data_IF_154215688421
#
_entry.id   IF_154215688421
#
_cell.length_a   1.000
_cell.length_b   1.000
_cell.length_c   1.000
_cell.angle_alpha   90.00
_cell.angle_beta   90.00
_cell.angle_gamma   90.00
#
_symmetry.space_group_name_H-M   'P 1'
#
loop_
_entity.id
_entity.type
_entity.pdbx_description
1 polymer ?
#
# COMPACT_ATOMS: atom_id res chain seq x y z
N UNK A 1 -26.74 -23.87 -8.05
CA UNK A 1 -26.88 -23.70 -7.32
C UNK A 1 -25.63 -24.89 -6.44
N UNK A 2 -24.38 -24.51 -6.65
CA UNK A 2 -22.98 -24.80 -5.46
C UNK A 2 -22.85 -24.12 -4.40
N UNK A 3 -23.19 -24.23 -3.52
CA UNK A 3 -22.76 -23.77 -2.21
C UNK A 3 -21.25 -22.85 -1.49
N UNK A 4 -21.29 -21.60 -1.60
CA UNK A 4 -20.54 -21.57 -0.81
C UNK A 4 -20.50 -21.79 0.71
N UNK A 5 -20.02 -22.84 1.26
CA UNK A 5 -19.76 -22.90 2.61
C UNK A 5 -18.88 -21.99 3.27
N UNK A 6 -20.00 -21.01 3.92
CA UNK A 6 -19.13 -20.51 4.93
C UNK A 6 -18.64 -21.11 6.09
N UNK A 7 -17.20 -21.55 6.29
CA UNK A 7 -17.15 -22.89 7.16
C UNK A 7 -16.31 -21.95 8.07
N UNK A 8 -16.71 -21.24 8.81
CA UNK A 8 -16.52 -19.94 9.99
C UNK A 8 -15.11 -19.72 9.98
N UNK A 9 -13.92 -19.96 9.51
CA UNK A 9 -12.64 -19.83 9.25
C UNK A 9 -12.20 -19.79 7.90
N UNK A 10 -12.83 -20.29 6.75
CA UNK A 10 -12.11 -20.05 5.23
C UNK A 10 -13.03 -19.95 4.24
N UNK A 11 -12.91 -19.38 2.97
CA UNK A 11 -12.98 -19.31 1.74
C UNK A 11 -12.86 -20.69 1.01
N UNK A 12 -13.46 -21.30 0.86
CA UNK A 12 -13.33 -22.48 -0.14
C UNK A 12 -14.65 -22.12 -1.55
N UNK A 13 -13.42 -22.59 -2.44
CA UNK A 13 -14.44 -22.42 -3.86
C UNK A 13 -14.01 -23.57 -4.75
N UNK A 14 -14.86 -23.72 -5.85
CA UNK A 14 -14.53 -24.86 -6.44
C UNK A 14 -13.47 -24.94 -7.24
N UNK A 15 -12.78 -25.86 -7.71
CA UNK A 15 -11.37 -25.59 -8.55
C UNK A 15 -11.47 -25.23 -10.02
N UNK A 16 -12.81 -24.87 -10.35
CA UNK A 16 -12.78 -24.74 -12.14
C UNK A 16 -12.89 -23.38 -11.78
N UNK A 17 -13.31 -22.38 -10.55
CA UNK A 17 -13.27 -21.13 -10.32
C UNK A 17 -12.08 -20.35 -10.69
N UNK A 18 -12.18 -19.70 -11.80
CA UNK A 18 -11.16 -18.67 -12.52
C UNK A 18 -11.14 -17.01 -11.81
N UNK A 19 -10.08 -16.72 -11.20
CA UNK A 19 -10.32 -15.12 -11.34
C UNK A 19 -8.64 -14.24 -12.08
N UNK A 20 -9.02 -13.26 -12.46
CA UNK A 20 -7.99 -12.48 -13.04
C UNK A 20 -7.81 -11.28 -12.49
N UNK A 21 -6.63 -11.28 -12.09
CA UNK A 21 -6.11 -9.86 -11.35
C UNK A 21 -5.45 -8.92 -12.21
N UNK A 22 -5.96 -7.62 -12.27
CA UNK A 22 -5.99 -6.99 -13.02
C UNK A 22 -5.08 -5.33 -12.08
N UNK A 23 -3.45 -5.48 -12.15
CA UNK A 23 -2.53 -4.51 -11.62
C UNK A 23 -1.92 -4.70 -12.10
N UNK A 24 -0.48 -3.37 -11.95
CA UNK A 24 0.67 -2.69 -12.65
C UNK A 24 0.95 -1.56 -12.30
N UNK A 25 2.49 -1.40 -12.78
CA UNK A 25 3.24 -0.14 -12.59
C UNK A 25 3.86 -0.46 -11.03
N UNK A 26 2.97 -0.16 -10.09
CA UNK A 26 3.59 0.27 -8.84
C UNK A 26 3.65 -0.98 -7.51
N UNK A 27 4.47 -1.00 -6.59
CA UNK A 27 4.09 -2.07 -5.59
C UNK A 27 2.95 -1.61 -4.84
N UNK A 28 2.19 -0.27 -4.89
CA UNK A 28 0.97 -0.13 -4.63
C UNK A 28 -0.58 -1.02 -5.00
N UNK A 29 -0.43 -1.36 -6.00
CA UNK A 29 -1.16 -2.02 -6.86
C UNK A 29 -1.09 -3.85 -6.40
N UNK A 30 0.32 -3.99 -6.73
CA UNK A 30 0.90 -5.36 -6.55
C UNK A 30 0.89 -6.19 -5.46
N UNK A 31 1.31 -5.23 -4.40
CA UNK A 31 1.48 -6.03 -3.04
C UNK A 31 -0.04 -6.73 -2.41
N UNK A 32 -0.83 -5.69 -2.49
CA UNK A 32 -2.27 -6.02 -2.43
C UNK A 32 -3.37 -6.78 -2.81
N UNK A 33 -2.64 -6.73 -4.45
CA UNK A 33 -3.52 -8.21 -4.95
C UNK A 33 -2.90 -9.13 -5.56
N UNK A 34 -1.22 -9.68 -4.98
CA UNK A 34 -0.54 -11.07 -4.43
C UNK A 34 -1.26 -11.13 -3.10
N UNK A 35 -1.47 -10.65 -1.95
CA UNK A 35 -2.24 -11.31 -0.72
C UNK A 35 -3.70 -11.12 -1.11
N UNK A 36 -4.71 -10.42 -2.15
CA UNK A 36 -5.50 -11.47 -2.29
C UNK A 36 -5.86 -12.55 -3.35
N UNK A 37 -4.85 -12.77 -4.20
CA UNK A 37 -4.21 -14.34 -5.14
C UNK A 37 -3.88 -15.20 -3.99
N UNK A 38 -2.96 -15.17 -3.17
CA UNK A 38 -2.98 -16.73 -2.21
C UNK A 38 -4.01 -16.58 -1.82
N UNK A 39 -4.91 -16.07 -0.79
CA UNK A 39 -6.15 -16.14 -0.44
C UNK A 39 -7.08 -16.97 -1.46
N UNK A 40 -7.10 -16.64 -2.49
CA UNK A 40 -7.87 -16.98 -3.63
C UNK A 40 -7.64 -18.29 -3.98
N UNK A 41 -6.30 -18.62 -4.07
CA UNK A 41 -5.53 -19.80 -4.99
C UNK A 41 -5.83 -20.77 -3.11
N UNK A 42 -5.60 -20.36 -2.12
CA UNK A 42 -5.89 -21.27 -1.17
C UNK A 42 -6.89 -21.54 -0.88
N UNK A 43 -7.99 -20.61 -1.54
CA UNK A 43 -9.49 -21.47 -1.24
C UNK A 43 -9.79 -22.14 -2.88
N UNK A 44 -9.00 -22.44 -3.38
CA UNK A 44 -9.11 -23.40 -4.54
C UNK A 44 -9.15 -23.23 -5.92
N UNK A 45 -9.34 -21.65 -5.98
CA UNK A 45 -9.25 -21.20 -7.40
C UNK A 45 -8.13 -20.94 -8.15
N UNK A 46 -8.59 -20.62 -9.65
CA UNK A 46 -7.48 -20.62 -10.51
C UNK A 46 -7.10 -19.10 -10.50
N UNK A 47 -5.97 -18.53 -10.20
CA UNK A 47 -5.81 -17.04 -10.30
C UNK A 47 -4.12 -16.85 -11.52
N UNK A 48 -4.90 -16.02 -12.26
CA UNK A 48 -3.92 -15.45 -13.12
C UNK A 48 -4.25 -13.88 -13.21
N UNK A 49 -2.93 -13.12 -13.70
CA UNK A 49 -2.80 -11.93 -13.64
C UNK A 49 -2.79 -11.00 -14.96
N UNK A 50 -3.38 -9.79 -15.01
CA UNK A 50 -3.15 -9.31 -16.19
C UNK A 50 -2.52 -7.83 -15.63
N UNK A 51 -0.84 -7.78 -16.15
CA UNK A 51 -0.28 -6.43 -16.07
C UNK A 51 0.26 -5.88 -17.30
N UNK A 52 1.41 -5.36 -17.22
CA UNK A 52 2.05 -4.23 -18.68
C UNK A 52 3.39 -5.08 -18.38
N UNK A 53 4.19 -4.48 -19.76
CA UNK A 53 5.39 -5.64 -20.04
C UNK A 53 6.97 -4.80 -19.29
N UNK A 54 6.32 -3.86 -18.27
CA UNK A 54 7.41 -2.60 -17.62
C UNK A 54 7.20 -2.67 -16.55
N UNK A 55 6.07 -3.13 -15.68
CA UNK A 55 6.33 -2.76 -14.02
C UNK A 55 6.86 -4.02 -13.20
N UNK A 56 6.99 -3.76 -12.35
CA UNK A 56 7.67 -4.24 -11.17
C UNK A 56 6.68 -5.84 -11.37
N UNK A 57 4.99 -5.78 -11.80
CA UNK A 57 4.50 -7.51 -11.78
C UNK A 57 5.13 -8.36 -12.28
N UNK A 58 6.00 -7.87 -13.67
CA UNK A 58 6.83 -8.68 -14.43
C UNK A 58 7.85 -9.42 -13.59
N UNK A 59 8.25 -9.54 -12.51
CA UNK A 59 9.34 -9.89 -11.19
C UNK A 59 8.74 -10.56 -10.65
N UNK A 60 7.40 -9.50 -9.75
CA UNK A 60 7.35 -9.76 -8.51
C UNK A 60 6.14 -11.36 -8.95
N UNK A 61 5.15 -11.25 -9.83
CA UNK A 61 4.20 -11.94 -10.19
C UNK A 61 4.37 -13.61 -10.03
N UNK A 62 5.18 -13.49 -11.45
CA UNK A 62 5.91 -15.14 -11.55
C UNK A 62 6.89 -15.85 -10.06
N UNK A 63 7.73 -14.66 -9.54
CA UNK A 63 7.85 -15.30 -8.54
C UNK A 63 6.94 -15.93 -7.36
N UNK A 64 5.95 -15.14 -7.01
CA UNK A 64 4.62 -15.58 -6.65
C UNK A 64 4.04 -16.61 -6.86
N UNK A 65 4.51 -17.44 -8.44
CA UNK A 65 3.69 -18.71 -8.76
C UNK A 65 2.67 -18.03 -9.54
N UNK A 66 2.55 -17.19 -9.71
CA UNK A 66 1.47 -16.60 -10.37
C UNK A 66 1.20 -16.56 -12.11
N UNK A 67 0.92 -16.83 -13.00
CA UNK A 67 0.52 -16.80 -14.25
C UNK A 67 0.21 -15.43 -14.53
N UNK A 68 1.50 -14.64 -15.48
CA UNK A 68 1.02 -13.02 -15.70
C UNK A 68 1.04 -12.95 -17.69
N UNK A 69 0.17 -12.40 -17.74
CA UNK A 69 -0.59 -12.30 -18.89
C UNK A 69 -0.41 -10.65 -19.57
N UNK A 70 -0.07 -9.73 -20.26
CA UNK A 70 0.32 -8.49 -20.61
C UNK A 70 -0.36 -7.60 -21.92
N UNK A 71 -0.74 -6.82 -21.50
CA UNK A 71 -1.63 -5.71 -22.32
C UNK A 71 -0.08 -4.49 -22.41
N UNK A 72 -0.50 -4.40 -24.08
CA UNK A 72 0.41 -3.21 -24.32
C UNK A 72 0.08 -1.42 -23.69
N UNK A 73 -0.25 -1.27 -22.56
CA UNK A 73 -0.44 -0.53 -22.31
C UNK A 73 0.96 0.51 -21.15
N UNK A 74 0.89 1.92 -21.34
CA UNK A 74 1.98 2.67 -20.54
C UNK A 74 1.02 3.98 -19.86
N UNK A 75 1.24 4.80 -18.86
CA UNK A 75 0.46 5.81 -18.47
C UNK A 75 0.35 6.79 -19.45
N UNK A 76 -0.22 7.24 -19.58
CA UNK A 76 -0.37 9.03 -20.33
C UNK A 76 0.32 10.01 -19.48
N UNK A 77 0.28 10.25 -18.35
CA UNK A 77 1.00 11.81 -17.53
C UNK A 77 2.26 11.48 -17.89
N UNK A 78 2.69 13.23 -18.47
CA UNK A 78 3.93 13.65 -18.68
C UNK A 78 4.53 13.19 -20.12
N UNK A 79 4.14 12.71 -20.83
CA UNK A 79 3.83 12.41 -22.42
C UNK A 79 3.29 13.34 -23.93
N UNK A 80 3.21 14.96 -23.40
CA UNK A 80 3.25 15.48 -24.17
C UNK A 80 2.15 15.77 -25.09
N UNK A 81 1.72 16.84 -26.32
CA UNK A 81 0.64 16.60 -27.11
C UNK A 81 0.85 15.19 -27.73
N UNK A 82 1.67 14.91 -28.10
CA UNK A 82 2.19 13.53 -29.12
C UNK A 82 1.66 12.43 -28.38
N UNK A 83 2.09 12.31 -26.96
CA UNK A 83 1.34 11.00 -26.16
C UNK A 83 -0.11 10.74 -26.00
N UNK A 84 -0.80 12.48 -25.95
CA UNK A 84 -2.34 12.41 -25.99
C UNK A 84 -2.93 11.61 -27.42
N UNK A 85 -1.94 12.28 -28.33
CA UNK A 85 -3.08 12.32 -29.78
C UNK A 85 -2.97 10.80 -30.28
N UNK A 86 -1.68 9.65 -29.40
CA UNK A 86 -1.55 8.27 -29.76
C UNK A 86 -2.07 7.68 -28.63
N UNK A 87 -3.30 8.49 -27.60
CA UNK A 87 -4.17 7.69 -26.66
C UNK A 87 -4.75 6.49 -26.87
N UNK A 88 -6.01 7.09 -28.12
CA UNK A 88 -6.94 6.37 -27.84
C UNK A 88 -6.32 5.16 -29.18
N UNK A 89 -5.62 5.09 -29.94
CA UNK A 89 -4.97 4.04 -30.83
C UNK A 89 -4.44 2.87 -29.85
N UNK A 90 -3.59 3.25 -28.98
CA UNK A 90 -2.85 2.64 -27.92
C UNK A 90 -3.67 1.80 -27.39
N UNK A 91 -4.86 2.60 -26.34
CA UNK A 91 -6.02 2.37 -25.50
C UNK A 91 -6.65 1.05 -26.22
N UNK A 92 -7.22 1.20 -28.04
CA UNK A 92 -8.01 0.68 -28.55
C UNK A 92 -7.29 -1.09 -28.77
N UNK A 93 -5.67 -0.73 -29.32
CA UNK A 93 -5.31 -1.78 -29.12
C UNK A 93 -4.74 -2.41 -27.96
N UNK A 94 -5.28 -2.37 -26.93
CA UNK A 94 -5.01 -2.86 -25.46
C UNK A 94 -6.02 -3.26 -24.98
N UNK A 95 -7.26 -3.04 -25.58
CA UNK A 95 -8.81 -3.68 -25.19
C UNK A 95 -8.45 -4.64 -25.96
N UNK A 96 -8.81 -4.88 -27.35
CA UNK A 96 -7.94 -5.82 -27.88
C UNK A 96 -7.59 -6.98 -27.73
N UNK A 97 -5.84 -6.79 -27.35
CA UNK A 97 -5.14 -7.60 -26.27
C UNK A 97 -5.95 -8.37 -25.12
N UNK A 98 -6.28 -6.97 -24.31
CA UNK A 98 -6.89 -7.64 -22.96
C UNK A 98 -8.51 -8.68 -23.99
N UNK A 99 -9.01 -8.24 -24.67
CA UNK A 99 -9.93 -9.22 -25.45
C UNK A 99 -9.97 -10.61 -25.35
N UNK A 100 -8.38 -10.64 -26.35
CA UNK A 100 -7.83 -11.90 -26.96
C UNK A 100 -8.00 -13.26 -25.41
N UNK A 101 -6.93 -12.30 -24.64
CA UNK A 101 -6.63 -12.98 -23.13
C UNK A 101 -7.84 -12.75 -22.37
N UNK A 102 -8.88 -12.36 -22.17
CA UNK A 102 -10.39 -12.69 -21.38
C UNK A 102 -10.76 -13.97 -21.69
N UNK A 103 -10.86 -14.05 -23.63
CA UNK A 103 -11.45 -15.29 -23.73
C UNK A 103 -10.86 -15.94 -24.42
N UNK A 104 -9.68 -16.39 -23.74
CA UNK A 104 -8.93 -17.42 -23.94
C UNK A 104 -8.39 -18.30 -22.49
N UNK A 105 -8.67 -17.33 -21.32
CA UNK A 105 -8.43 -17.54 -19.83
C UNK A 105 -9.94 -17.74 -19.25
N UNK A 106 -10.90 -17.35 -19.79
CA UNK A 106 -12.30 -17.28 -19.62
C UNK A 106 -12.74 -17.35 -17.85
N UNK A 107 -11.90 -16.03 -17.32
CA UNK A 107 -11.96 -15.52 -15.79
C UNK A 107 -13.93 -15.56 -15.63
N UNK A 108 -14.17 -16.58 -14.78
CA UNK A 108 -15.46 -15.89 -13.79
C UNK A 108 -15.82 -14.51 -13.51
N UNK A 109 -14.69 -14.08 -12.99
CA UNK A 109 -14.29 -12.36 -12.53
C UNK A 109 -12.59 -11.80 -12.92
N UNK A 110 -12.77 -10.44 -12.71
CA UNK A 110 -11.82 -9.78 -13.00
C UNK A 110 -12.03 -8.56 -11.44
N UNK A 111 -10.43 -8.79 -11.12
CA UNK A 111 -10.74 -8.21 -9.72
C UNK A 111 -9.34 -7.28 -10.21
N UNK A 112 -9.95 -6.04 -10.17
CA UNK A 112 -9.48 -4.63 -10.69
C UNK A 112 -8.49 -3.83 -9.33
N UNK A 113 -7.38 -3.87 -8.89
CA UNK A 113 -6.13 -2.91 -7.62
C UNK A 113 -6.12 -1.59 -8.74
N UNK A 114 -6.58 -1.34 -9.27
CA UNK A 114 -6.63 0.05 -10.39
C UNK A 114 -5.07 0.02 -11.04
N UNK A 115 -4.40 1.35 -11.21
CA UNK A 115 -3.75 1.26 -12.01
C UNK A 115 -3.58 1.50 -13.90
N UNK A 116 -2.90 1.59 -14.90
CA UNK A 116 -3.25 2.21 -16.11
C UNK A 116 -3.57 0.56 -16.97
N UNK A 117 -2.92 -0.35 -16.51
CA UNK A 117 -3.47 -1.73 -17.02
C UNK A 117 -4.88 -2.07 -16.75
N UNK A 118 -5.45 -1.60 -15.45
CA UNK A 118 -6.45 -2.15 -15.33
C UNK A 118 -7.85 -1.30 -15.66
N UNK A 119 -7.66 -0.30 -16.29
CA UNK A 119 -8.51 0.72 -17.57
C UNK A 119 -9.14 0.07 -18.54
N UNK A 120 -8.46 -0.51 -19.73
CA UNK A 120 -8.55 -0.80 -20.83
C UNK A 120 -9.42 -2.52 -20.61
N UNK A 121 -8.87 -3.29 -19.30
CA UNK A 121 -8.50 -4.51 -19.26
C UNK A 121 -10.32 -4.65 -18.70
N UNK A 122 -10.82 -3.75 -17.90
CA UNK A 122 -11.77 -3.63 -17.14
C UNK A 122 -13.15 -3.45 -17.93
N UNK A 123 -12.84 -2.70 -18.90
CA UNK A 123 -13.71 -2.00 -19.76
C UNK A 123 -14.02 -3.04 -21.18
N UNK A 124 -12.73 -3.88 -21.17
CA UNK A 124 -13.22 -5.04 -21.83
C UNK A 124 -13.66 -5.94 -21.62
N UNK A 125 -13.69 -6.22 -19.97
CA UNK A 125 -14.77 -7.76 -19.41
C UNK A 125 -15.71 -7.10 -18.93
N UNK A 126 -16.18 -5.76 -18.81
CA UNK A 126 -17.59 -5.50 -18.80
C UNK A 126 -18.43 -5.72 -20.14
N UNK A 127 -17.24 -5.53 -21.27
CA UNK A 127 -17.91 -5.64 -22.91
C UNK A 127 -18.40 -7.24 -22.87
N UNK A 128 -17.40 -8.04 -22.18
CA UNK A 128 -17.61 -9.50 -22.67
C UNK A 128 -18.42 -10.25 -21.60
N UNK A 129 -19.23 -8.86 -20.69
CA UNK A 129 -19.95 -9.63 -19.43
C UNK A 129 -19.60 -10.70 -18.37
N UNK A 130 -18.36 -10.44 -18.30
CA UNK A 130 -17.45 -10.64 -17.48
C UNK A 130 -17.88 -10.27 -16.00
N UNK A 131 -17.86 -10.49 -14.54
CA UNK A 131 -17.86 -9.76 -13.34
C UNK A 131 -16.74 -9.02 -13.08
N UNK A 132 -17.24 -7.85 -12.33
CA UNK A 132 -16.30 -6.73 -12.26
C UNK A 132 -16.08 -6.50 -10.74
N UNK A 133 -15.23 -7.10 -9.57
CA UNK A 133 -14.75 -6.15 -8.64
C UNK A 133 -13.63 -5.38 -8.70
N UNK A 134 -13.78 -4.18 -8.24
CA UNK A 134 -12.86 -3.36 -7.61
C UNK A 134 -12.44 -2.49 -6.14
N UNK A 135 -11.56 -2.93 -6.16
CA UNK A 135 -10.32 -2.54 -4.86
C UNK A 135 -9.71 -1.63 -4.87
N UNK A 136 -9.92 -0.14 -4.20
CA UNK A 136 -9.12 1.31 -4.29
C UNK A 136 -8.58 1.09 -2.87
N UNK A 137 -6.92 1.44 -3.09
CA UNK A 137 -6.13 1.21 -1.79
C UNK A 137 -5.85 2.82 -1.28
N UNK A 138 -6.04 3.80 -2.25
CA UNK A 138 -5.85 5.32 -1.76
C UNK A 138 -7.51 5.62 -0.76
N UNK A 139 -7.33 6.66 -0.19
CA UNK A 139 -8.21 7.28 0.79
C UNK A 139 -9.01 8.77 -0.52
N UNK A 140 -8.53 8.84 -1.56
CA UNK A 140 -8.86 9.61 -2.68
C UNK A 140 -8.98 8.09 -3.51
N UNK A 141 -10.15 8.12 -4.47
CA UNK A 141 -10.07 6.96 -5.65
C UNK A 141 -9.38 7.67 -6.55
N UNK A 142 -8.66 6.95 -7.18
CA UNK A 142 -7.49 6.76 -8.57
C UNK A 142 -8.78 7.21 -9.57
N UNK A 143 -8.58 7.56 -10.62
CA UNK A 143 -9.17 7.36 -12.06
C UNK A 143 -9.58 6.32 -12.48
N UNK A 144 -8.69 5.44 -12.56
CA UNK A 144 -9.33 4.50 -13.22
C UNK A 144 -10.37 3.28 -12.58
N UNK A 145 -10.25 3.52 -11.23
CA UNK A 145 -10.99 3.29 -10.32
C UNK A 145 -12.43 3.67 -10.13
N UNK A 146 -12.53 4.95 -10.56
CA UNK A 146 -13.61 6.00 -11.09
C UNK A 146 -14.51 5.88 -11.88
N UNK A 147 -13.75 5.61 -12.88
CA UNK A 147 -14.04 5.43 -14.09
C UNK A 147 -14.99 3.92 -14.29
N UNK A 148 -14.20 2.45 -13.59
CA UNK A 148 -14.99 1.20 -14.01
C UNK A 148 -15.60 1.23 -12.65
N UNK A 149 -16.02 2.02 -11.07
CA UNK A 149 -17.32 1.87 -10.20
C UNK A 149 -18.77 1.69 -10.85
N UNK A 150 -18.85 2.48 -11.79
CA UNK A 150 -20.28 2.44 -12.48
C UNK A 150 -20.63 1.00 -13.11
N UNK A 151 -19.64 0.07 -13.11
CA UNK A 151 -20.05 -1.08 -13.75
C UNK A 151 -19.54 -2.73 -13.07
N UNK A 152 -18.93 -2.11 -11.73
CA UNK A 152 -18.48 -3.26 -10.72
C UNK A 152 -19.69 -3.71 -10.01
N UNK A 153 -19.48 -5.16 -9.56
CA UNK A 153 -20.63 -5.40 -9.05
C UNK A 153 -20.47 -5.49 -7.96
N UNK A 154 -19.07 -5.65 -7.02
CA UNK A 154 -18.54 -5.02 -5.84
C UNK A 154 -17.63 -4.17 -5.43
N UNK A 155 -17.48 -3.22 -4.99
CA UNK A 155 -16.96 -2.23 -4.93
C UNK A 155 -16.00 -2.43 -3.11
N UNK A 156 -14.84 -2.60 -3.18
CA UNK A 156 -14.25 -2.63 -2.09
C UNK A 156 -13.06 -1.49 -2.01
N UNK A 157 -12.54 -1.09 -0.60
CA UNK A 157 -12.06 0.07 0.08
C UNK A 157 -10.97 0.00 0.88
N UNK A 158 -9.99 0.84 0.63
CA UNK A 158 -8.83 0.12 1.63
C UNK A 158 -9.53 1.71 3.06
N UNK A 159 -9.93 2.55 2.66
CA UNK A 159 -10.60 3.12 3.70
C UNK A 159 -11.90 3.85 3.42
N UNK A 160 -12.32 4.38 4.66
CA UNK A 160 -13.77 4.75 4.84
C UNK A 160 -14.02 5.58 3.81
N UNK A 161 -15.35 5.69 3.50
CA UNK A 161 -16.02 7.12 2.84
C UNK A 161 -14.85 7.55 1.36
N UNK A 162 -14.86 6.44 0.81
CA UNK A 162 -13.77 6.55 -0.75
C UNK A 162 -14.94 6.55 -1.92
N UNK A 163 -16.13 5.77 -1.57
CA UNK A 163 -16.77 5.69 -2.49
C UNK A 163 -18.20 5.00 -1.77
N UNK A 164 -19.77 5.89 -2.05
CA UNK A 164 -20.77 5.66 -1.56
C UNK A 164 -20.97 3.91 -1.98
N UNK A 165 -21.68 3.05 -0.62
CA UNK A 165 -22.18 2.07 -0.66
C UNK A 165 -20.68 0.61 -1.06
N UNK A 166 -19.80 0.91 -0.73
CA UNK A 166 -18.50 0.11 -0.72
C UNK A 166 -18.19 -0.47 0.32
N UNK A 167 -18.08 -1.42 0.27
CA UNK A 167 -17.10 -2.40 1.76
C UNK A 167 -16.52 -2.12 1.98
N UNK A 168 -15.73 -1.53 3.04
CA UNK A 168 -14.83 -1.21 3.67
C UNK A 168 -13.81 -2.46 4.22
N UNK A 169 -13.26 -3.09 3.66
CA UNK A 169 -12.34 -3.96 3.51
C UNK A 169 -10.89 -4.12 4.17
N UNK A 170 -10.17 -2.59 3.97
CA UNK A 170 -8.67 -2.20 4.60
C UNK A 170 -8.02 -2.12 2.90
N UNK A 171 -6.74 -2.03 3.32
CA UNK A 171 -5.80 -2.69 2.67
C UNK A 171 -5.20 -3.73 2.85
N UNK A 172 -4.77 -5.17 1.92
CA UNK A 172 -4.48 -6.14 2.19
C UNK A 172 -2.81 -6.01 2.53
N UNK A 173 -2.60 -6.42 4.02
CA UNK A 173 -1.25 -5.91 4.36
C UNK A 173 -0.21 -7.98 4.33
N UNK A 174 0.89 -7.94 4.34
CA UNK A 174 1.66 -9.05 4.57
C UNK A 174 1.31 -9.18 5.68
N UNK A 175 1.44 -10.85 5.90
CA UNK A 175 0.84 -12.09 6.97
C UNK A 175 2.48 -11.60 8.35
N UNK A 176 3.22 -11.31 7.97
CA UNK A 176 4.50 -11.11 8.75
C UNK A 176 4.31 -9.85 9.49
N UNK A 177 3.31 -8.74 9.24
CA UNK A 177 3.52 -7.26 9.44
C UNK A 177 2.10 -7.70 10.71
N UNK A 178 0.97 -8.28 10.04
CA UNK A 178 -0.10 -8.09 10.58
C UNK A 178 -0.62 -9.20 11.55
N UNK A 179 0.30 -10.41 11.81
CA UNK A 179 0.94 -11.34 12.72
C UNK A 179 1.47 -10.99 13.87
N UNK A 180 2.38 -9.15 14.02
CA UNK A 180 3.07 -9.05 15.28
C UNK A 180 2.45 -8.47 16.48
N UNK A 181 3.52 -9.27 17.62
CA UNK A 181 2.50 -9.20 18.87
C UNK A 181 1.86 -7.74 19.25
N UNK A 182 0.56 -7.52 19.80
CA UNK A 182 -0.12 -6.60 19.96
C UNK A 182 1.04 -5.23 21.42
N UNK A 183 1.19 -4.05 20.62
CA UNK A 183 1.73 -2.85 21.33
C UNK A 183 1.85 -3.19 22.54
N UNK A 184 0.81 -3.76 23.25
CA UNK A 184 0.99 -3.80 24.91
C UNK A 184 2.23 -4.80 25.20
N UNK A 185 2.39 -6.06 24.12
CA UNK A 185 3.03 -6.81 24.70
C UNK A 185 4.69 -6.26 23.69
N UNK A 186 4.34 -5.71 22.56
CA UNK A 186 6.11 -5.36 22.12
C UNK A 186 6.77 -4.02 23.24
N UNK A 187 6.28 -3.54 23.87
CA UNK A 187 6.37 -2.68 24.71
C UNK A 187 7.22 -2.67 26.13
N UNK A 188 6.06 -3.93 26.49
CA UNK A 188 7.03 -4.09 28.00
C UNK A 188 8.23 -3.81 28.55
N UNK A 189 8.83 -4.63 27.33
CA UNK A 189 10.47 -4.93 27.95
C UNK A 189 11.36 -3.30 27.68
N UNK A 190 10.68 -2.71 27.09
CA UNK A 190 11.37 -1.41 26.26
C UNK A 190 11.72 -0.71 27.40
N UNK A 191 12.83 -0.17 27.68
CA UNK A 191 13.64 1.16 27.85
C UNK A 191 14.79 1.97 27.17
N UNK A 192 15.20 2.18 28.38
CA UNK A 192 16.15 3.53 27.14
C UNK A 192 15.97 4.39 26.51
N UNK A 193 16.38 5.15 25.60
CA UNK A 193 16.24 5.64 24.24
C UNK A 193 14.82 5.22 23.70
N UNK A 194 14.24 6.20 23.02
CA UNK A 194 12.95 6.17 22.07
C UNK A 194 13.76 5.30 20.42
N UNK A 195 13.25 4.87 19.75
CA UNK A 195 13.61 3.94 18.94
C UNK A 195 12.90 4.64 17.81
N UNK A 196 13.79 5.04 16.82
CA UNK A 196 13.05 5.90 15.86
C UNK A 196 13.27 5.25 14.59
N UNK A 197 12.01 5.13 13.25
CA UNK A 197 12.53 4.22 12.20
C UNK A 197 11.95 5.49 11.26
N UNK A 198 13.06 5.67 10.43
CA UNK A 198 12.70 6.35 9.05
C UNK A 198 12.51 6.03 7.79
N UNK A 199 11.59 5.61 7.02
CA UNK A 199 11.46 4.72 5.85
C UNK A 199 11.16 5.98 4.56
N UNK A 200 12.27 6.62 3.44
CA UNK A 200 12.46 7.16 2.41
C UNK A 200 11.89 6.41 1.16
N UNK A 201 11.13 5.27 0.89
CA UNK A 201 11.23 3.80 0.06
C UNK A 201 12.32 3.60 -0.55
N UNK A 202 12.46 2.71 -2.14
CA UNK A 202 13.26 2.43 -2.16
C UNK A 202 14.08 3.09 -3.21
N UNK A 203 13.45 4.82 -3.71
CA UNK A 203 14.48 5.70 -4.26
C UNK A 203 15.12 6.50 -2.95
N UNK A 204 14.64 6.47 -2.07
CA UNK A 204 14.73 7.27 -1.02
C UNK A 204 14.37 8.90 -0.69
N UNK A 205 13.75 9.70 0.29
CA UNK A 205 13.04 10.71 0.57
C UNK A 205 14.23 11.79 0.83
N UNK A 206 14.84 12.58 -0.25
CA UNK A 206 16.02 13.32 0.12
C UNK A 206 15.67 14.00 1.27
N UNK A 207 14.68 14.76 1.48
CA UNK A 207 13.79 15.33 2.68
C UNK A 207 14.24 14.68 4.03
N UNK A 208 13.82 13.23 3.77
CA UNK A 208 14.15 12.86 5.24
C UNK A 208 15.56 12.58 5.45
N UNK A 209 16.39 12.46 4.14
CA UNK A 209 17.62 12.37 5.07
C UNK A 209 18.40 13.96 4.88
N UNK A 210 17.96 15.01 4.97
CA UNK A 210 18.08 16.04 4.96
C UNK A 210 17.90 16.85 6.56
N UNK A 211 16.27 16.84 6.33
CA UNK A 211 15.59 17.35 7.70
C UNK A 211 16.34 16.23 9.09
N UNK A 212 15.51 15.29 8.80
CA UNK A 212 15.71 14.04 10.30
C UNK A 212 17.03 14.57 10.61
N UNK A 213 18.61 14.01 10.09
CA UNK A 213 19.81 14.72 10.79
C UNK A 213 19.90 15.84 11.52
N UNK A 214 19.85 17.07 10.66
CA UNK A 214 19.12 18.16 11.29
C UNK A 214 18.32 18.22 12.39
N UNK A 215 17.34 18.08 12.45
CA UNK A 215 16.42 17.89 13.46
C UNK A 215 16.76 17.19 15.18
N UNK A 216 17.23 16.52 14.70
CA UNK A 216 18.17 15.32 16.18
C UNK A 216 19.02 15.63 16.47
N UNK A 217 20.10 16.65 15.49
CA UNK A 217 21.29 17.67 16.42
C UNK A 217 20.89 18.80 17.26
N UNK A 218 19.55 19.23 17.28
CA UNK A 218 18.94 20.24 17.94
C UNK A 218 18.42 19.63 18.90
N UNK A 219 18.09 18.48 19.22
CA UNK A 219 17.61 17.52 20.74
C UNK A 219 18.92 17.84 21.41
N UNK A 220 18.60 17.89 23.23
CA UNK A 220 19.78 17.22 23.76
C UNK A 220 19.98 15.99 23.81
N UNK A 221 21.80 15.37 24.18
CA UNK A 221 21.54 14.59 24.06
C UNK A 221 20.83 13.35 24.66
N UNK A 222 20.58 13.17 25.63
CA UNK A 222 19.63 12.29 26.49
C UNK A 222 18.30 11.75 25.59
N UNK A 223 17.98 12.93 24.87
CA UNK A 223 16.11 12.88 24.44
C UNK A 223 16.60 11.89 22.97
N UNK A 224 17.39 11.88 22.38
CA UNK A 224 17.76 11.43 21.00
C UNK A 224 17.13 10.03 21.01
N UNK A 225 16.70 9.82 20.21
CA UNK A 225 16.03 8.54 19.82
C UNK A 225 17.35 7.60 18.88
N UNK A 226 17.47 6.34 19.21
CA UNK A 226 18.38 5.52 18.52
C UNK A 226 17.12 5.62 17.34
N UNK A 227 18.39 5.25 16.01
CA UNK A 227 17.88 5.53 14.75
C UNK A 227 18.30 4.45 14.09
N UNK A 228 17.16 4.05 13.03
CA UNK A 228 16.98 3.35 11.90
C UNK A 228 16.67 3.92 10.63
N UNK A 229 17.40 4.47 9.92
CA UNK A 229 16.82 4.96 8.51
C UNK A 229 17.36 4.59 7.29
N UNK A 230 15.78 4.36 6.29
CA UNK A 230 16.19 3.67 5.35
C UNK A 230 16.08 5.03 4.25
N UNK A 231 17.50 5.02 3.67
CA UNK A 231 17.51 6.37 3.05
C UNK A 231 17.78 5.97 1.57
N UNK A 232 17.08 4.83 0.67
CA UNK A 232 17.22 4.65 -0.62
C UNK A 232 18.49 4.65 -1.59
N UNK A 233 18.56 4.97 -2.57
CA UNK A 233 19.71 5.16 -3.32
C UNK A 233 20.59 6.21 -3.37
N UNK A 234 19.92 7.31 -2.39
CA UNK A 234 20.57 8.54 -1.34
C UNK A 234 21.42 8.15 -0.30
N UNK A 235 21.56 6.59 0.18
CA UNK A 235 22.59 6.31 1.43
C UNK A 235 23.80 6.63 1.61
N UNK A 236 24.75 7.28 0.64
CA UNK A 236 26.01 8.07 0.88
C UNK A 236 25.81 9.36 1.23
N UNK A 237 24.49 10.34 0.45
CA UNK A 237 24.36 11.41 1.06
C UNK A 237 23.91 11.42 2.81
N UNK A 238 22.86 10.73 2.94
CA UNK A 238 22.30 10.61 4.15
C UNK A 238 23.51 10.23 4.94
N UNK A 239 24.00 9.20 4.86
CA UNK A 239 25.45 9.43 6.26
C UNK A 239 26.38 10.33 6.75
N UNK A 240 26.13 11.10 5.14
CA UNK A 240 27.46 11.99 5.54
C UNK A 240 26.42 13.12 5.88
N UNK A 241 24.84 13.33 5.86
CA UNK A 241 24.24 14.10 6.95
C UNK A 241 24.50 13.89 8.22
N UNK A 242 24.20 12.89 8.70
CA UNK A 242 24.20 12.44 9.97
C UNK A 242 25.56 12.77 10.67
N UNK A 243 27.02 12.27 10.01
CA UNK A 243 28.16 12.77 9.72
C UNK A 243 28.04 13.88 10.68
N UNK A 244 27.64 14.89 9.65
CA UNK A 244 27.59 16.52 9.85
C UNK A 244 27.09 16.50 10.86
N UNK A 245 25.77 16.08 11.11
CA UNK A 245 25.36 16.81 12.12
C UNK A 245 25.41 15.92 13.77
N UNK A 246 26.29 15.23 13.76
CA UNK A 246 27.04 14.64 15.21
C UNK A 246 25.77 13.93 15.46
N UNK A 247 25.12 13.31 14.85
CA UNK A 247 23.81 12.10 15.36
C UNK A 247 24.33 10.94 14.76
N UNK A 248 24.61 9.65 15.46
CA UNK A 248 24.46 8.69 15.48
C UNK A 248 23.26 7.76 14.71
N UNK A 249 23.26 6.95 13.64
CA UNK A 249 22.27 6.05 13.40
C UNK A 249 22.66 4.90 12.38
N UNK A 250 22.19 3.95 12.30
CA UNK A 250 22.00 2.99 11.37
C UNK A 250 21.53 3.55 10.09
N UNK A 251 21.83 3.59 9.01
CA UNK A 251 21.47 4.11 7.60
C UNK A 251 21.72 2.78 6.45
N UNK A 252 20.65 2.61 6.02
CA UNK A 252 20.66 1.15 4.94
C UNK A 252 19.76 1.78 3.52
N UNK A 253 20.35 1.48 2.42
CA UNK A 253 19.74 1.50 1.39
C UNK A 253 18.48 1.19 1.03
N UNK A 254 18.25 -0.30 1.99
CA UNK A 254 16.82 -0.89 2.08
C UNK A 254 16.42 -1.56 3.15
N UNK A 255 15.12 -1.83 3.70
CA UNK A 255 15.10 -2.84 4.75
C UNK A 255 14.49 -3.85 4.01
N UNK A 256 15.08 -4.79 4.10
CA UNK A 256 14.44 -6.34 3.90
C UNK A 256 13.65 -6.74 4.13
N UNK A 257 13.28 -6.94 6.05
CA UNK A 257 12.55 -7.27 6.93
C UNK A 257 11.59 -6.25 7.84
N UNK A 258 10.61 -6.04 6.93
CA UNK A 258 9.72 -4.84 7.16
C UNK A 258 9.43 -5.28 9.22
N UNK A 259 8.87 -6.75 8.81
CA UNK A 259 8.56 -6.58 9.89
C UNK A 259 9.14 -6.46 11.06
N UNK A 260 10.00 -7.18 10.89
CA UNK A 260 11.30 -6.78 12.00
C UNK A 260 11.71 -5.26 12.40
N UNK A 261 11.33 -4.48 11.69
CA UNK A 261 11.60 -2.65 11.66
C UNK A 261 10.26 -2.48 12.37
N UNK A 262 9.36 -3.27 11.77
CA UNK A 262 8.47 -2.23 12.68
C UNK A 262 8.03 -2.70 13.85
N UNK A 263 8.55 -4.04 14.32
CA UNK A 263 8.19 -4.74 15.46
C UNK A 263 9.59 -3.43 16.63
N UNK A 264 10.38 -3.47 15.84
CA UNK A 264 11.74 -2.29 16.57
C UNK A 264 11.15 -1.15 17.23
N UNK A 265 10.48 -0.51 16.26
CA UNK A 265 10.30 0.59 16.45
C UNK A 265 9.21 1.04 17.62
N UNK A 266 9.49 2.16 18.04
CA UNK A 266 8.36 3.31 19.05
C UNK A 266 7.50 4.02 18.32
N UNK A 267 8.11 4.94 17.08
CA UNK A 267 7.47 5.73 15.93
C UNK A 267 8.38 5.80 15.10
N UNK A 268 7.72 6.09 13.85
CA UNK A 268 8.25 6.15 12.29
C UNK A 268 7.77 7.56 11.72
N UNK A 269 8.79 7.87 10.38
CA UNK A 269 8.67 9.18 9.82
C UNK A 269 8.94 8.20 8.45
N UNK A 270 7.46 8.63 7.81
CA UNK A 270 7.58 7.54 6.81
C UNK A 270 6.49 8.75 5.78
N UNK A 271 6.82 8.64 4.43
CA UNK A 271 5.43 8.79 3.25
C UNK A 271 3.95 7.85 3.88
N UNK A 272 3.09 8.71 3.16
CA UNK A 272 1.89 8.59 3.59
C UNK A 272 1.03 7.51 2.62
N UNK A 273 1.46 6.42 1.94
CA UNK A 273 1.14 5.40 1.36
C UNK A 273 -0.28 4.67 1.73
N UNK A 274 -0.93 4.57 0.93
CA UNK A 274 -1.81 3.84 1.37
C UNK A 274 -1.53 2.81 2.39
N UNK A 275 -0.62 1.72 1.55
CA UNK A 275 0.02 0.33 1.99
C UNK A 275 0.87 0.57 3.04
N UNK A 276 1.58 1.98 3.52
CA UNK A 276 2.30 2.26 4.62
C UNK A 276 1.43 2.55 5.40
N UNK A 277 0.19 2.92 5.45
CA UNK A 277 -0.57 3.79 6.91
C UNK A 277 -1.35 2.47 6.65
N UNK A 278 -1.75 1.43 6.26
CA UNK A 278 -2.16 0.10 6.40
C UNK A 278 -1.11 -0.94 7.11
N UNK A 279 0.07 -0.89 6.65
CA UNK A 279 1.24 -1.53 7.63
C UNK A 279 1.33 -0.97 9.18
N UNK A 280 1.72 0.55 9.30
CA UNK A 280 1.58 1.32 10.65
C UNK A 280 0.64 1.21 10.92
N UNK A 281 -0.71 0.88 10.74
CA UNK A 281 -2.04 0.64 11.76
C UNK A 281 -2.06 -0.75 11.92
N UNK A 282 -1.69 -2.04 10.84
CA UNK A 282 -1.31 -3.56 11.19
C UNK A 282 -0.26 -3.77 12.33
N UNK A 283 0.96 -3.09 12.10
CA UNK A 283 1.63 -2.78 12.87
C UNK A 283 1.84 -2.65 14.84
N UNK A 284 0.83 -1.57 14.79
CA UNK A 284 0.07 -0.73 15.48
C UNK A 284 1.45 0.30 16.44
N UNK A 285 2.38 1.61 14.76
CA UNK A 285 3.30 1.92 15.29
C UNK A 285 2.72 3.44 15.13
N UNK A 286 2.87 4.26 15.74
CA UNK A 286 2.81 5.54 15.44
C UNK A 286 3.39 6.50 14.65
N UNK A 287 3.45 7.04 13.61
CA UNK A 287 4.02 7.88 12.60
C UNK A 287 4.32 8.91 12.74
N UNK A 288 4.84 10.43 12.13
CA UNK A 288 4.42 11.31 11.29
C UNK A 288 4.85 11.45 10.05
N UNK A 289 3.73 11.49 9.27
CA UNK A 289 3.41 10.99 8.03
C UNK A 289 3.36 12.22 7.69
N UNK A 290 4.32 12.11 6.65
CA UNK A 290 5.03 13.73 5.55
C UNK A 290 4.16 13.39 4.23
N UNK A 291 3.12 13.69 3.73
CA UNK A 291 2.74 13.63 2.36
C UNK A 291 3.64 13.89 1.24
N UNK A 292 3.61 13.00 0.61
CA UNK A 292 4.30 13.53 -0.78
C UNK A 292 3.74 14.49 -1.51
N UNK A 293 4.34 15.88 -1.74
CA UNK A 293 2.99 16.79 -2.93
C UNK A 293 3.07 16.85 -3.73
N UNK A 294 4.02 15.82 -4.38
CA UNK A 294 3.76 15.61 -6.32
C UNK A 294 2.45 14.40 -6.11
N UNK A 295 1.69 13.48 -4.75
CA UNK A 295 1.03 13.01 -4.74
C UNK A 295 -0.51 13.25 -5.73
N UNK A 296 -0.34 12.29 -6.48
CA UNK A 296 -2.18 12.86 -7.80
C UNK A 296 -2.91 12.97 -6.88
N UNK A 297 -3.92 13.97 -6.99
CA UNK A 297 -4.67 14.14 -6.29
C UNK A 297 -5.25 14.40 -4.50
N UNK A 298 -3.35 15.33 -4.32
CA UNK A 298 -3.11 14.70 -2.90
C UNK A 298 -3.96 13.68 -1.53
N UNK A 299 -3.84 12.49 -2.67
CA UNK A 299 -4.04 11.41 -1.70
C UNK A 299 -3.36 10.90 -0.96
N UNK A 300 -2.06 11.17 -0.48
CA UNK A 300 -1.07 11.15 0.47
C UNK A 300 -1.85 11.34 2.27
N UNK A 301 -2.26 13.02 1.87
CA UNK A 301 -2.53 13.65 3.10
C UNK A 301 -4.12 12.91 3.26
N UNK A 302 -4.80 12.43 2.40
CA UNK A 302 -6.13 11.98 2.83
C UNK A 302 -5.61 10.33 3.63
N UNK A 303 -4.80 9.93 2.89
CA UNK A 303 -4.36 8.40 3.68
C UNK A 303 -3.82 9.00 4.93
N UNK A 304 -3.05 9.97 5.50
CA UNK A 304 -2.41 10.17 6.68
C UNK A 304 -3.75 10.34 7.40
N UNK A 305 -4.58 11.43 7.25
CA UNK A 305 -5.71 11.23 7.71
C UNK A 305 -6.47 10.21 8.49
N UNK A 306 -6.47 9.40 7.84
CA UNK A 306 -6.84 7.93 8.62
C UNK A 306 -6.03 7.68 9.95
N UNK A 307 -4.90 7.74 9.83
CA UNK A 307 -4.07 7.62 11.78
C UNK A 307 -4.02 8.67 11.99
N UNK A 308 -3.88 10.19 11.72
CA UNK A 308 -3.59 11.35 12.44
C UNK A 308 -4.95 11.92 12.92
N UNK A 309 -6.29 11.80 12.46
CA UNK A 309 -7.17 11.69 13.16
C UNK A 309 -7.65 11.15 14.27
N UNK A 310 -7.72 10.01 14.05
CA UNK A 310 -7.63 8.50 15.09
C UNK A 310 -6.84 9.29 16.43
N UNK A 311 -5.55 9.94 16.24
CA UNK A 311 -5.21 10.15 17.82
C UNK A 311 -3.98 9.10 17.14
N UNK A 312 -3.85 8.51 16.13
CA UNK A 312 -2.27 6.71 15.96
C UNK A 312 -0.97 7.83 15.24
N UNK A 313 -0.95 9.05 15.11
CA UNK A 313 -0.11 9.44 14.66
C UNK A 313 -0.45 11.05 13.74
N UNK A 314 0.44 11.50 13.62
CA UNK A 314 0.76 13.16 13.02
C UNK A 314 0.60 13.42 11.47
N UNK A 315 -0.38 14.10 10.94
CA UNK A 315 -0.32 14.62 9.41
C UNK A 315 1.10 15.84 10.09
N UNK A 316 2.28 15.95 9.42
CA UNK A 316 3.12 16.88 9.19
C UNK A 316 3.26 17.37 7.30
N UNK A 317 2.22 18.07 7.09
CA UNK A 317 2.83 18.55 5.51
C UNK A 317 4.33 18.73 5.30
N UNK A 318 4.53 18.62 4.02
CA UNK A 318 6.66 18.48 3.34
C UNK A 318 6.71 20.18 3.96
N UNK A 319 5.95 20.93 3.66
CA UNK A 319 6.60 22.38 3.68
C UNK A 319 6.66 22.87 5.50
N UNK A 320 6.01 21.77 6.27
CA UNK A 320 6.10 22.14 7.60
C UNK A 320 7.41 20.92 7.84
N UNK A 321 7.52 19.99 7.32
CA UNK A 321 8.70 19.21 7.69
C UNK A 321 9.44 19.86 7.58
N UNK A 322 10.36 20.37 8.44
CA UNK A 322 11.40 21.27 8.61
C UNK A 322 12.23 20.81 10.01
N UNK A 323 13.63 21.08 10.35
CA UNK A 323 14.42 21.03 11.40
C UNK A 323 13.65 21.08 12.68
N UNK A 324 13.11 22.62 12.66
CA UNK A 324 13.03 23.11 13.93
C UNK A 324 11.32 23.10 14.22
N UNK A 325 10.59 22.63 13.75
CA UNK A 325 9.25 21.86 13.47
C UNK A 325 9.02 20.83 14.11
N UNK A 326 9.99 19.69 13.54
CA UNK A 326 10.68 17.94 13.55
C UNK A 326 10.87 17.81 15.38
N UNK A 327 12.01 18.65 15.47
CA UNK A 327 12.45 18.64 17.13
C UNK A 327 11.95 19.17 18.02
N UNK A 328 11.02 20.11 18.05
CA UNK A 328 10.12 20.35 18.82
C UNK A 328 8.94 19.19 19.29
N UNK A 329 8.28 19.01 17.88
CA UNK A 329 7.96 17.88 18.02
C UNK A 329 8.04 16.78 18.91
N UNK A 330 9.59 15.92 18.25
CA UNK A 330 10.38 14.95 19.08
C UNK A 330 10.39 15.23 20.68
N UNK A 331 10.50 16.43 21.05
CA UNK A 331 10.90 16.50 22.70
C UNK A 331 10.19 16.34 23.41
N UNK A 332 8.31 16.68 23.12
CA UNK A 332 7.34 16.42 23.29
C UNK A 332 6.56 14.64 23.35
N UNK A 333 7.71 13.61 22.74
CA UNK A 333 7.57 12.40 22.62
C UNK A 333 7.58 11.70 24.11
N UNK A 334 7.06 10.88 24.36
CA UNK A 334 7.22 9.65 25.73
C UNK A 334 6.80 8.60 25.16
N UNK A 335 7.34 7.35 26.11
CA UNK A 335 7.09 6.14 25.49
C UNK A 335 6.00 5.44 25.99
N UNK A 336 5.39 6.29 27.44
CA UNK A 336 4.08 5.91 27.37
C UNK A 336 2.55 6.34 26.69
N UNK A 337 2.94 7.58 26.15
CA UNK A 337 2.40 8.31 24.74
C UNK A 337 1.91 7.56 23.83
N UNK A 338 3.81 7.27 23.24
CA UNK A 338 3.40 6.31 22.34
C UNK A 338 3.12 4.66 22.11
N UNK A 339 3.29 4.34 23.47
CA UNK A 339 2.00 3.21 23.47
C UNK A 339 0.80 2.91 23.40
N UNK A 340 0.46 4.39 23.82
CA UNK A 340 -1.34 4.57 23.80
C UNK A 340 -1.74 4.69 22.26
N UNK A 341 -0.84 5.61 21.70
CA UNK A 341 -0.68 5.78 20.09
C UNK A 341 -0.77 4.25 19.32
N UNK A 342 -0.09 3.81 19.58
CA UNK A 342 0.59 2.16 19.15
C UNK A 342 -0.70 1.45 18.99
N UNK A 343 -1.89 1.38 20.55
CA UNK A 343 -2.91 0.39 20.24
C UNK A 343 -3.61 0.96 19.60
N UNK A 344 -3.92 2.39 19.61
CA UNK A 344 -4.71 2.95 18.44
C UNK A 344 -4.78 2.63 17.47
N UNK A 345 -3.54 2.88 16.86
CA UNK A 345 -2.88 2.66 15.20
C UNK A 345 -3.49 1.35 15.11
N UNK A 346 -3.06 -0.01 16.10
CA UNK A 346 -3.57 -1.25 15.70
C UNK A 346 -5.39 -1.57 15.97
N UNK A 347 -5.63 -0.86 16.28
CA UNK A 347 -7.23 -1.22 16.32
C UNK A 347 -7.74 -0.40 15.04
N UNK A 348 -6.98 0.36 14.27
CA UNK A 348 -7.90 0.59 13.14
C UNK A 348 -7.51 -0.30 11.65
N UNK A 349 -6.78 -1.68 12.30
CA UNK A 349 -6.29 -2.60 11.37
C UNK A 349 -7.71 -3.03 10.92
N UNK A 350 -7.39 -3.80 9.56
CA UNK A 350 -8.19 -4.61 8.98
C UNK A 350 -7.60 -5.95 8.39
N UNK A 351 -6.95 -6.96 9.56
CA UNK A 351 -6.13 -7.73 9.33
C UNK A 351 -6.62 -8.56 8.19
N UNK A 352 -8.06 -8.95 8.13
CA UNK A 352 -8.71 -9.50 7.40
C UNK A 352 -9.02 -9.22 5.61
N UNK A 353 -8.63 -8.09 5.36
CA UNK A 353 -8.75 -7.21 3.97
C UNK A 353 -8.71 -8.62 3.13
N UNK A 354 -7.14 -8.90 3.32
CA UNK A 354 -7.36 -9.67 1.83
C UNK A 354 -8.12 -10.84 1.51
N UNK A 355 -9.06 -11.85 2.82
CA UNK A 355 -10.17 -12.44 2.80
C UNK A 355 -11.44 -11.93 2.32
N UNK A 356 -11.47 -10.75 2.76
CA UNK A 356 -12.84 -9.98 2.64
C UNK A 356 -13.30 -9.50 1.25
N UNK A 357 -11.57 -9.23 0.27
CA UNK A 357 -12.24 -8.98 -1.18
C UNK A 357 -11.70 -9.99 -1.90
N UNK A 358 -11.59 -11.13 -1.31
CA UNK A 358 -11.54 -13.12 -1.61
C UNK A 358 -12.90 -13.00 -1.85
N UNK A 359 -13.64 -12.87 -0.72
CA UNK A 359 -14.95 -13.05 -0.46
C UNK A 359 -16.01 -12.38 -1.17
N UNK A 360 -15.58 -11.07 -1.82
CA UNK A 360 -16.10 -10.61 -2.79
C UNK A 360 -16.24 -10.67 -4.15
N UNK A 361 -14.93 -11.05 -4.44
CA UNK A 361 -14.50 -11.76 -5.41
C UNK A 361 -15.54 -13.39 -5.70
N UNK A 362 -16.01 -14.25 -4.60
CA UNK A 362 -16.54 -15.20 -4.55
C UNK A 362 -18.05 -14.74 -4.81
N UNK A 363 -18.67 -14.21 -4.01
CA UNK A 363 -19.87 -13.38 -3.85
C UNK A 363 -20.57 -12.82 -5.09
N UNK A 364 -19.37 -12.42 -6.15
CA UNK A 364 -20.10 -12.37 -7.77
C UNK A 364 -20.08 -12.94 -8.71
N UNK A 365 -19.87 -14.68 -8.36
CA UNK A 365 -19.74 -15.68 -9.20
C UNK A 365 -21.01 -16.36 -8.69
N UNK A 366 -21.43 -16.16 -7.55
CA UNK A 366 -22.65 -17.04 -7.28
C UNK A 366 -23.60 -16.26 -7.98
#
# INVERSE_FOLDING_TARGET
>A
MTGLVDSGQGLDLPEDVRVMILAGGTGGHIFPGLAVARVLREAGARVTWLGTPHGLENRLVPAAGFELQRVGIRGLRGRGLAGWLAAPVRIVRAMLQARRILEAERPGCVLSMGGYAAGPAGVTARLLGIALVIHEQNAVAGWTNRLLRPWARAVCTGFPNVFDNARVTGNPVRREISGLPEPAVRYQDRSGPLRLLVIGGSQGASVFNQVVPEALARLPAEYRPEVRHQAGRQLQPAIQNYAKAGVEAQVAEFVDDMAEAWAWADFAICRAGALTVAELAAAGVPAILVPFPAAVDDHQTANARFLADAGAGWLMPQAEFTPGQLAGMMETLNRPELVRMASIARDRARPESALQVARACAEVLA
#
